data_IF_023054773847
#
_entry.id   IF_023054773847
#
_cell.length_a   1.000
_cell.length_b   1.000
_cell.length_c   1.000
_cell.angle_alpha   90.00
_cell.angle_beta   90.00
_cell.angle_gamma   90.00
#
_symmetry.space_group_name_H-M   'P 1'
#
loop_
_entity.id
_entity.type
_entity.pdbx_description
1 polymer ?
#
# COMPACT_ATOMS: atom_id res chain seq x y z
N UNK A 1 -46.54 -40.05 -15.76
CA UNK A 1 -45.48 -39.12 -16.34
C UNK A 1 -45.55 -38.23 -15.18
N UNK A 2 -45.60 -38.19 -14.38
CA UNK A 2 -45.58 -36.76 -13.24
C UNK A 2 -44.60 -36.13 -12.41
N UNK A 3 -43.48 -37.11 -12.34
CA UNK A 3 -42.42 -36.81 -11.06
C UNK A 3 -40.76 -36.89 -12.19
N UNK A 4 -40.80 -36.55 -13.38
CA UNK A 4 -39.80 -36.01 -14.40
C UNK A 4 -39.49 -34.57 -14.09
N UNK A 5 -40.61 -33.60 -13.87
CA UNK A 5 -40.51 -32.28 -14.14
C UNK A 5 -40.22 -31.76 -12.93
N UNK A 6 -40.62 -32.16 -11.83
CA UNK A 6 -40.03 -32.00 -10.13
C UNK A 6 -38.92 -32.33 -10.33
N UNK A 7 -37.76 -33.11 -10.71
CA UNK A 7 -36.59 -33.57 -10.36
C UNK A 7 -35.73 -32.18 -10.94
N UNK A 8 -35.74 -31.78 -12.53
CA UNK A 8 -35.19 -30.66 -13.12
C UNK A 8 -35.49 -29.78 -12.14
N UNK A 9 -36.45 -29.33 -11.73
CA UNK A 9 -37.32 -28.47 -10.90
C UNK A 9 -36.35 -28.05 -9.49
N UNK A 10 -36.07 -29.04 -8.70
CA UNK A 10 -35.12 -29.05 -7.65
C UNK A 10 -33.79 -29.16 -7.70
N UNK A 11 -33.20 -29.71 -8.93
CA UNK A 11 -31.80 -29.25 -9.66
C UNK A 11 -31.43 -27.85 -9.67
N UNK A 12 -32.43 -27.56 -10.80
CA UNK A 12 -32.05 -25.99 -10.97
C UNK A 12 -32.45 -24.74 -10.09
N UNK A 13 -33.22 -25.76 -9.01
CA UNK A 13 -33.21 -24.54 -7.62
C UNK A 13 -31.90 -24.27 -7.09
N UNK A 14 -31.58 -25.79 -6.80
CA UNK A 14 -30.23 -25.65 -6.45
C UNK A 14 -28.74 -25.65 -7.06
N UNK A 15 -28.64 -25.38 -8.39
CA UNK A 15 -28.16 -24.62 -8.97
C UNK A 15 -28.24 -23.24 -9.11
N UNK A 16 -29.06 -22.55 -8.85
CA UNK A 16 -29.13 -20.99 -8.16
C UNK A 16 -28.83 -20.85 -6.79
N UNK A 17 -28.88 -21.55 -6.18
CA UNK A 17 -28.63 -21.66 -4.93
C UNK A 17 -26.99 -21.20 -4.16
N UNK A 18 -26.28 -22.04 -5.22
CA UNK A 18 -24.73 -22.21 -5.26
C UNK A 18 -24.28 -20.57 -5.64
N UNK A 19 -25.04 -20.00 -6.60
CA UNK A 19 -24.83 -18.58 -7.65
C UNK A 19 -24.43 -17.39 -6.22
N UNK A 20 -25.51 -17.23 -5.25
CA UNK A 20 -25.31 -16.59 -4.11
C UNK A 20 -24.18 -16.62 -3.20
N UNK A 21 -23.03 -17.36 -3.19
CA UNK A 21 -22.17 -17.02 -2.24
C UNK A 21 -21.11 -16.04 -2.57
N UNK A 22 -21.48 -14.59 -3.36
CA UNK A 22 -20.48 -13.55 -3.35
C UNK A 22 -20.36 -13.17 -1.66
N UNK A 23 -18.95 -13.58 -1.73
CA UNK A 23 -18.57 -13.15 -0.43
C UNK A 23 -18.15 -11.88 -0.09
N UNK A 24 -19.07 -11.23 0.95
CA UNK A 24 -19.29 -9.71 0.79
C UNK A 24 -17.70 -9.71 1.11
N UNK A 25 -17.00 -8.74 0.52
CA UNK A 25 -15.43 -8.33 0.26
C UNK A 25 -15.76 -7.33 1.46
N UNK A 26 -14.71 -7.56 2.85
CA UNK A 26 -14.95 -6.82 3.89
C UNK A 26 -14.29 -5.78 3.07
N UNK A 27 -14.71 -4.35 3.24
CA UNK A 27 -13.95 -2.82 2.86
C UNK A 27 -12.97 -2.81 3.65
N UNK A 28 -12.66 -3.19 4.80
CA UNK A 28 -11.27 -2.59 5.62
C UNK A 28 -10.42 -3.91 5.18
N UNK A 29 -10.30 -5.05 4.78
CA UNK A 29 -9.39 -5.76 3.70
C UNK A 29 -8.96 -4.99 2.63
N UNK A 30 -9.95 -4.68 1.88
CA UNK A 30 -10.22 -4.13 0.70
C UNK A 30 -9.25 -2.73 0.62
N UNK A 31 -9.34 -2.12 1.63
CA UNK A 31 -8.23 -0.74 1.91
C UNK A 31 -7.21 -1.39 2.11
N UNK A 32 -7.08 -2.08 2.96
CA UNK A 32 -5.82 -2.78 3.80
C UNK A 32 -4.71 -3.01 2.00
N UNK A 33 -5.66 -4.28 1.59
CA UNK A 33 -4.49 -4.38 0.62
C UNK A 33 -4.72 -3.59 -0.54
N UNK A 34 -5.26 -2.61 -0.78
CA UNK A 34 -4.90 -1.57 -2.09
C UNK A 34 -3.60 -0.91 -1.39
N UNK A 35 -3.78 -0.72 -0.22
CA UNK A 35 -2.56 0.82 0.68
C UNK A 35 -1.33 -0.35 0.05
N UNK A 36 -1.19 -1.73 0.75
CA UNK A 36 0.03 -2.56 0.97
C UNK A 36 0.61 -2.71 -0.61
N UNK A 37 -0.40 -2.85 -2.24
CA UNK A 37 -0.23 -2.64 -3.37
C UNK A 37 0.59 -1.39 -3.56
N UNK A 38 0.12 -0.49 -3.61
CA UNK A 38 0.31 0.91 -3.54
C UNK A 38 1.81 1.33 -2.46
N UNK A 39 2.11 0.77 -1.31
CA UNK A 39 3.23 1.04 -0.91
C UNK A 39 4.42 0.15 -1.53
N UNK A 40 4.26 -1.00 -1.92
CA UNK A 40 4.84 -2.05 -2.71
C UNK A 40 5.22 -1.57 -4.14
N UNK A 41 4.23 -0.77 -4.50
CA UNK A 41 4.73 -0.08 -5.73
C UNK A 41 5.37 1.40 -6.12
N UNK A 42 5.15 1.68 -5.37
CA UNK A 42 6.01 2.96 -4.85
C UNK A 42 7.23 3.07 -4.24
N UNK A 43 7.72 1.97 -3.47
CA UNK A 43 9.08 1.75 -3.26
C UNK A 43 9.75 0.94 -4.25
N UNK A 44 8.75 0.08 -5.00
CA UNK A 44 9.75 -0.16 -6.33
C UNK A 44 10.19 0.57 -7.32
N UNK A 45 9.36 1.43 -7.73
CA UNK A 45 9.29 2.56 -8.34
C UNK A 45 10.77 3.41 -8.06
N UNK A 46 10.72 3.59 -6.63
CA UNK A 46 11.77 4.70 -6.21
C UNK A 46 13.41 4.29 -6.04
N UNK A 47 13.24 3.13 -6.08
CA UNK A 47 14.35 1.95 -5.95
C UNK A 47 14.96 1.81 -6.85
N UNK A 48 14.25 1.54 -8.02
CA UNK A 48 14.42 1.03 -9.80
C UNK A 48 14.79 3.08 -10.27
N UNK A 49 15.01 4.03 -9.60
CA UNK A 49 15.43 5.59 -10.05
C UNK A 49 13.88 5.96 -10.90
N UNK A 50 12.93 5.20 -10.81
CA UNK A 50 12.18 6.09 -11.71
C UNK A 50 11.07 6.83 -11.29
N UNK A 51 11.89 8.00 -11.65
CA UNK A 51 11.37 9.19 -11.19
C UNK A 51 9.50 9.67 -11.46
N UNK A 52 9.32 9.76 -12.29
CA UNK A 52 8.46 9.63 -13.02
C UNK A 52 7.15 8.63 -12.73
N UNK A 53 7.74 7.84 -12.33
CA UNK A 53 6.80 6.37 -11.80
C UNK A 53 6.36 6.49 -10.49
N UNK A 54 7.19 7.03 -9.72
CA UNK A 54 7.17 7.17 -8.39
C UNK A 54 6.57 8.48 -7.96
N UNK A 55 6.37 9.81 -8.52
CA UNK A 55 5.49 10.46 -8.40
C UNK A 55 4.53 10.82 -8.48
N UNK A 56 3.91 9.58 -9.35
CA UNK A 56 2.27 9.02 -9.05
C UNK A 56 1.72 8.69 -7.73
N UNK A 57 2.59 8.59 -7.02
CA UNK A 57 2.08 7.69 -5.59
C UNK A 57 2.18 8.35 -4.76
N UNK A 58 3.03 9.99 -5.05
CA UNK A 58 3.43 11.18 -4.02
C UNK A 58 2.10 12.00 -4.01
N UNK A 59 1.97 12.48 -2.73
CA UNK A 59 0.58 13.56 -2.29
C UNK A 59 0.97 14.54 -2.96
N UNK A 60 0.07 15.20 -3.83
CA UNK A 60 0.38 16.58 -4.45
C UNK A 60 1.18 17.97 -3.73
N UNK A 61 0.66 18.07 -2.20
CA UNK A 61 1.45 18.97 -1.51
C UNK A 61 2.79 18.93 -1.16
N UNK A 62 3.46 17.41 -1.70
CA UNK A 62 4.56 17.20 -1.07
C UNK A 62 5.77 16.84 -2.79
N UNK A 63 4.88 17.03 -3.61
CA UNK A 63 5.00 16.46 -4.84
C UNK A 63 6.44 17.73 -5.50
N UNK A 64 6.82 18.52 -5.26
CA UNK A 64 7.59 20.00 -4.85
C UNK A 64 8.46 19.13 -4.90
N UNK A 65 8.61 19.18 -3.04
CA UNK A 65 9.58 18.46 -2.50
C UNK A 65 10.30 17.65 -3.14
N UNK A 66 9.04 16.29 -3.15
CA UNK A 66 9.66 14.89 -3.35
C UNK A 66 10.65 15.35 -5.04
N UNK A 67 10.40 16.16 -5.64
CA UNK A 67 11.37 16.39 -7.27
C UNK A 67 12.46 17.00 -6.93
N UNK A 68 12.68 18.20 -5.95
CA UNK A 68 13.91 18.67 -5.72
C UNK A 68 14.72 18.28 -4.95
N UNK A 69 14.08 16.53 -4.19
CA UNK A 69 15.27 16.20 -3.60
C UNK A 69 15.51 14.41 -3.92
N UNK A 70 14.23 14.35 -4.51
CA UNK A 70 15.03 12.70 -5.56
C UNK A 70 16.00 12.77 -6.40
N UNK A 71 16.16 13.94 -6.77
CA UNK A 71 17.21 14.05 -8.39
C UNK A 71 18.48 13.64 -7.12
N UNK A 72 19.37 14.48 -6.54
CA UNK A 72 20.10 14.31 -5.39
C UNK A 72 19.78 12.92 -4.73
N UNK A 73 18.91 12.39 -4.29
CA UNK A 73 19.33 10.79 -4.24
C UNK A 73 19.32 9.84 -4.35
N UNK A 74 18.64 9.84 -6.10
CA UNK A 74 19.09 9.09 -7.41
C UNK A 74 20.28 9.15 -7.74
N UNK A 75 20.65 10.08 -7.62
CA UNK A 75 22.54 10.79 -8.28
C UNK A 75 23.44 9.63 -7.40
N UNK A 76 23.24 10.01 -6.21
CA UNK A 76 24.55 9.45 -5.08
C UNK A 76 23.97 8.26 -4.42
N UNK A 77 22.35 7.78 -4.42
CA UNK A 77 22.12 6.15 -3.45
C UNK A 77 21.81 5.21 -4.32
N UNK A 78 22.49 4.30 -4.01
CA UNK A 78 22.20 2.86 -4.78
C UNK A 78 21.57 2.03 -3.60
N UNK A 79 20.26 1.81 -4.17
CA UNK A 79 19.40 0.93 -3.28
C UNK A 79 19.90 -0.85 -3.35
N UNK A 80 19.93 -1.67 -2.14
CA UNK A 80 20.27 -2.97 -2.55
C UNK A 80 18.87 -3.61 -1.52
N UNK A 81 18.36 -3.02 -0.79
CA UNK A 81 17.09 -4.06 -0.27
C UNK A 81 16.34 -3.21 0.60
N UNK A 82 14.65 -3.22 0.55
CA UNK A 82 13.91 -2.61 1.33
C UNK A 82 13.29 -4.02 2.31
N UNK A 83 13.17 -3.59 3.30
CA UNK A 83 11.98 -4.46 4.42
C UNK A 83 10.81 -3.11 5.34
N UNK A 84 9.71 -3.70 5.14
CA UNK A 84 9.32 -3.37 5.73
C UNK A 84 8.55 -3.72 7.26
N UNK A 85 9.43 -2.82 8.09
CA UNK A 85 9.47 -3.28 9.25
C UNK A 85 7.50 -2.91 10.65
N UNK A 86 7.55 -2.04 10.12
CA UNK A 86 6.34 -2.03 11.02
C UNK A 86 4.78 -1.06 10.07
N UNK A 87 3.09 -1.50 10.06
CA UNK A 87 2.73 -0.99 9.38
C UNK A 87 1.55 -0.42 10.48
N UNK A 88 1.25 0.95 10.71
CA UNK A 88 0.36 1.90 11.37
C UNK A 88 -0.99 2.18 10.94
N UNK A 89 -2.18 1.64 11.02
CA UNK A 89 -3.52 2.74 10.34
C UNK A 89 -4.30 3.66 11.36
N UNK A 90 -4.37 4.43 10.90
CA UNK A 90 -5.05 5.57 11.79
C UNK A 90 -6.36 6.01 10.93
N UNK A 91 -7.54 5.80 11.73
CA UNK A 91 -8.73 6.48 11.40
C UNK A 91 -9.14 8.52 12.27
N UNK A 92 -8.98 8.92 11.49
CA UNK A 92 -9.22 10.87 12.54
C UNK A 92 -7.70 10.46 13.25
N UNK A 93 -6.70 10.23 13.14
CA UNK A 93 -5.56 10.42 14.18
C UNK A 93 -5.73 9.40 15.24
N UNK A 94 -6.53 8.65 15.26
CA UNK A 94 -6.58 7.17 16.67
C UNK A 94 -6.18 6.01 15.56
N UNK A 95 -4.81 5.51 16.14
CA UNK A 95 -4.81 4.39 15.88
C UNK A 95 -5.73 2.78 16.13
N UNK A 96 -6.18 2.70 14.46
CA UNK A 96 -6.87 1.42 14.41
C UNK A 96 -6.15 0.23 14.49
N UNK A 97 -6.57 -0.33 15.58
CA UNK A 97 -6.35 -2.33 15.90
C UNK A 97 -6.91 -2.78 14.84
N UNK A 98 -5.26 -3.64 13.95
CA UNK A 98 -5.37 -4.59 13.14
C UNK A 98 -6.32 -5.88 12.99
N UNK A 99 -6.94 -6.06 14.93
CA UNK A 99 -7.84 -6.96 14.57
C UNK A 99 -9.08 -6.93 13.95
N UNK A 100 -9.19 -8.53 12.98
CA UNK A 100 -10.19 -8.49 12.89
C UNK A 100 -11.75 -8.46 13.47
N UNK A 101 -12.34 -7.55 13.86
CA UNK A 101 -13.77 -7.21 14.56
C UNK A 101 -14.83 -7.01 13.55
N UNK A 102 -15.46 -7.46 14.19
CA UNK A 102 -17.01 -7.89 13.04
C UNK A 102 -17.39 -5.85 12.91
N UNK A 103 -17.02 -5.02 13.52
CA UNK A 103 -16.87 -3.56 13.06
C UNK A 103 -15.76 -3.30 12.54
N UNK A 104 -15.42 -3.33 11.32
CA UNK A 104 -14.56 -2.60 10.44
C UNK A 104 -14.29 -1.12 10.65
N UNK A 105 -13.57 -0.33 11.56
CA UNK A 105 -13.38 0.42 11.29
C UNK A 105 -12.53 0.89 10.08
N UNK A 106 -13.19 1.89 9.03
CA UNK A 106 -12.89 2.62 7.85
C UNK A 106 -11.41 3.38 8.87
N UNK A 107 -10.39 3.23 7.82
CA UNK A 107 -9.09 3.69 7.79
C UNK A 107 -8.44 5.17 6.66
N UNK A 108 -8.37 6.37 6.88
CA UNK A 108 -7.95 7.06 6.10
C UNK A 108 -6.51 7.92 5.83
N UNK A 109 -5.41 7.54 6.91
CA UNK A 109 -4.11 7.62 7.30
C UNK A 109 -3.11 5.70 7.65
N UNK A 110 -2.20 5.76 6.93
CA UNK A 110 -0.93 5.03 7.58
C UNK A 110 0.31 5.81 8.00
N UNK A 111 0.96 5.11 8.49
CA UNK A 111 2.29 5.22 8.92
C UNK A 111 2.90 3.91 8.46
N UNK A 112 4.13 3.75 7.75
CA UNK A 112 4.92 2.80 7.57
C UNK A 112 6.43 3.04 7.12
N UNK A 113 6.77 2.23 8.12
CA UNK A 113 8.29 2.58 8.91
C UNK A 113 8.94 1.29 7.77
N UNK A 114 9.91 1.82 7.31
CA UNK A 114 10.67 1.14 6.14
C UNK A 114 12.10 1.19 6.22
N UNK A 115 12.82 -0.02 6.35
CA UNK A 115 14.35 -0.30 6.65
C UNK A 115 15.01 -0.26 5.30
N UNK A 116 15.62 0.40 4.47
CA UNK A 116 16.50 0.34 3.24
C UNK A 116 17.80 0.19 3.67
N UNK A 117 18.63 -0.98 3.18
CA UNK A 117 19.97 -1.25 2.57
C UNK A 117 20.51 -0.59 1.25
N UNK A 118 21.59 0.32 1.61
CA UNK A 118 22.10 1.17 0.58
C UNK A 118 23.48 1.46 0.87
N UNK A 119 23.92 2.12 -0.87
CA UNK A 119 25.46 2.36 -0.46
C UNK A 119 25.64 3.82 -1.13
N UNK A 120 25.88 4.85 -0.06
CA UNK A 120 25.94 6.73 -0.71
C UNK A 120 27.42 7.12 -1.18
N UNK A 121 27.29 7.33 -2.64
CA UNK A 121 28.29 8.18 -2.71
C UNK A 121 29.05 9.36 -1.99
N UNK A 122 30.65 9.33 -1.56
CA UNK A 122 31.57 8.82 -2.34
C UNK A 122 31.76 7.14 -1.26
N UNK A 123 30.92 6.64 -0.44
CA UNK A 123 31.19 5.69 0.26
C UNK A 123 30.53 4.49 -0.01
N UNK A 124 31.17 3.41 -0.53
CA UNK A 124 31.05 2.36 -1.05
C UNK A 124 30.46 1.54 0.23
N UNK A 125 30.19 1.70 1.19
CA UNK A 125 30.06 1.09 2.52
C UNK A 125 28.37 0.88 2.47
N UNK A 126 27.80 -0.30 2.92
CA UNK A 126 26.87 -0.85 3.21
C UNK A 126 26.24 0.35 4.61
N UNK A 127 25.38 1.51 4.30
CA UNK A 127 24.33 1.67 5.08
C UNK A 127 23.07 1.41 4.97
N UNK A 128 22.31 1.52 6.76
CA UNK A 128 21.20 1.22 7.22
C UNK A 128 19.96 2.43 7.14
N UNK A 129 18.92 2.83 6.29
CA UNK A 129 18.53 4.00 6.88
C UNK A 129 16.95 3.56 6.99
N UNK A 130 16.64 3.65 7.97
CA UNK A 130 15.16 4.12 8.04
C UNK A 130 14.41 4.95 7.78
N UNK A 131 13.15 4.92 7.56
CA UNK A 131 12.30 5.91 6.86
C UNK A 131 10.79 5.75 7.26
N UNK A 132 10.09 6.75 8.37
CA UNK A 132 8.73 6.39 7.78
C UNK A 132 7.81 7.20 6.62
N UNK A 133 7.46 6.69 6.25
CA UNK A 133 6.28 6.70 4.85
C UNK A 133 4.97 7.25 5.39
N UNK A 134 4.39 8.56 5.52
CA UNK A 134 2.96 8.63 5.66
C UNK A 134 2.21 8.82 4.46
N UNK A 135 1.40 8.07 4.81
CA UNK A 135 0.03 7.43 3.80
C UNK A 135 -1.05 8.16 4.29
N UNK A 136 -1.29 9.23 3.07
CA UNK A 136 -2.80 9.49 3.15
C UNK A 136 -4.15 8.88 2.15
N UNK A 137 -5.34 8.73 2.41
CA UNK A 137 -6.56 8.05 1.58
C UNK A 137 -6.92 9.24 0.79
N UNK A 138 -6.79 9.80 -0.23
CA UNK A 138 -7.78 10.85 -0.82
C UNK A 138 -8.77 10.28 -1.65
N UNK A 139 -9.39 11.49 -2.47
CA UNK A 139 -10.86 10.85 -3.07
C UNK A 139 -10.66 9.88 -4.41
N UNK A 140 -8.96 9.70 -5.07
CA UNK A 140 -8.74 8.95 -6.01
C UNK A 140 -7.43 7.96 -5.15
N UNK A 141 -7.88 7.16 -4.37
CA UNK A 141 -6.64 6.41 -3.57
C UNK A 141 -5.82 6.89 -2.49
N UNK A 142 -4.33 6.12 -2.70
CA UNK A 142 -3.44 6.48 -1.50
C UNK A 142 -2.28 7.30 -1.90
N UNK A 143 -1.90 7.66 -1.23
CA UNK A 143 -0.92 9.01 -1.97
C UNK A 143 -0.24 9.38 -0.04
N UNK A 144 1.50 9.34 -0.79
CA UNK A 144 2.23 9.43 0.24
C UNK A 144 3.12 10.41 0.49
N UNK A 145 3.96 10.74 1.79
CA UNK A 145 4.52 11.80 2.05
C UNK A 145 6.04 10.81 2.12
N UNK A 146 6.50 10.64 1.11
CA UNK A 146 8.12 9.85 1.50
C UNK A 146 9.22 9.75 2.08
N UNK A 147 9.57 11.50 2.67
CA UNK A 147 10.16 11.71 3.72
C UNK A 147 11.34 11.57 3.59
N UNK A 148 12.10 11.31 2.10
CA UNK A 148 13.55 11.50 1.62
C UNK A 148 14.46 12.16 2.18
N UNK A 149 14.25 12.84 2.79
CA UNK A 149 15.96 13.44 3.99
C UNK A 149 16.40 13.14 4.67
N UNK A 150 15.99 11.42 4.84
CA UNK A 150 17.11 10.78 5.45
C UNK A 150 18.15 10.28 4.38
N UNK A 151 18.20 10.32 3.67
CA UNK A 151 19.00 10.01 2.48
C UNK A 151 19.85 10.60 2.05
N UNK A 152 19.86 11.94 2.31
CA UNK A 152 20.66 13.64 1.95
C UNK A 152 21.38 13.79 3.25
N UNK A 153 21.47 12.33 4.29
CA UNK A 153 22.41 13.11 5.22
C UNK A 153 23.50 12.26 5.64
#
# INVERSE_FOLDING_TARGET
MKNLTNQHRIKLLFLFLLIVSCGTLDPFRQSQKELDIKIKAFNFEFESKAFARAARFVNPDFLKDFQEKSLKVFENTTFLQNTTLELKLFENDKPVRLIPSDSAEDFNRSEVTIRYQVTILPSTKLKTIIVTQEWTKLKNGWFVNPKINSFLK
#
